data_IF_252357667348
#
_entry.id   IF_252357667348
#
_cell.length_a   1.000
_cell.length_b   1.000
_cell.length_c   1.000
_cell.angle_alpha   90.00
_cell.angle_beta   90.00
_cell.angle_gamma   90.00
#
_symmetry.space_group_name_H-M   'P 1'
#
loop_
_entity.id
_entity.type
_entity.pdbx_description
1 polymer ?
#
# COMPACT_ATOMS: atom_id res chain seq x y z
N UNK A 1 8.64 11.46 8.25
CA UNK A 1 8.61 10.05 8.14
C UNK A 1 6.69 9.94 7.93
N UNK A 2 6.17 9.12 6.75
CA UNK A 2 5.03 9.15 6.46
C UNK A 2 4.28 7.40 7.53
N UNK A 3 3.70 7.38 8.02
CA UNK A 3 3.22 6.29 8.75
C UNK A 3 2.04 6.42 8.68
N UNK A 4 1.42 4.96 8.40
CA UNK A 4 0.03 4.77 7.73
C UNK A 4 -0.38 4.10 9.13
N UNK A 5 -1.75 3.80 9.67
CA UNK A 5 -2.31 3.10 10.52
C UNK A 5 -2.87 1.73 9.50
N UNK A 6 -2.37 0.43 10.14
CA UNK A 6 -2.58 -0.50 9.07
C UNK A 6 -3.91 -1.52 10.23
N UNK A 7 -4.80 -2.46 9.41
CA UNK A 7 -5.56 -3.14 10.04
C UNK A 7 -5.51 -4.54 9.52
N UNK A 8 -5.98 -5.74 10.01
CA UNK A 8 -6.62 -7.44 9.99
C UNK A 8 -8.15 -6.99 9.90
N UNK A 9 -8.42 -8.22 9.07
CA UNK A 9 -9.76 -8.53 9.28
C UNK A 9 -9.94 -9.46 10.19
N UNK A 10 -10.61 -9.51 10.99
CA UNK A 10 -11.21 -10.48 12.26
C UNK A 10 -12.56 -10.95 11.85
N UNK A 11 -12.83 -11.74 11.61
CA UNK A 11 -14.21 -12.49 11.76
C UNK A 11 -14.86 -13.03 13.23
N UNK A 12 -15.78 -12.12 13.35
CA UNK A 12 -16.11 -12.33 15.09
C UNK A 12 -17.79 -12.92 14.42
N UNK A 13 -17.43 -14.38 14.59
CA UNK A 13 -18.84 -15.27 15.28
C UNK A 13 -19.63 -14.68 16.21
N UNK A 14 -20.98 -14.00 15.81
CA UNK A 14 -21.83 -13.60 16.91
C UNK A 14 -22.66 -14.87 17.04
N UNK A 15 -22.81 -15.53 17.94
CA UNK A 15 -24.17 -16.30 18.58
C UNK A 15 -24.30 -18.11 17.33
N UNK A 16 -24.74 -18.43 18.90
CA UNK A 16 -24.75 -19.87 18.54
C UNK A 16 -26.10 -20.59 18.21
N UNK A 17 -26.22 -20.12 16.74
CA UNK A 17 -27.33 -20.44 15.71
C UNK A 17 -27.30 -19.97 14.46
N UNK A 18 -27.54 -20.82 13.75
CA UNK A 18 -26.72 -21.05 12.49
C UNK A 18 -27.05 -20.05 10.66
N UNK A 19 -27.84 -18.57 11.15
CA UNK A 19 -28.17 -17.89 10.86
C UNK A 19 -27.99 -16.39 10.40
N UNK A 20 -26.68 -15.87 10.87
CA UNK A 20 -25.89 -15.12 11.28
C UNK A 20 -24.88 -14.26 10.17
N UNK A 21 -25.62 -12.90 9.87
CA UNK A 21 -24.61 -12.42 8.97
C UNK A 21 -23.51 -11.98 9.57
N UNK A 22 -22.19 -12.90 8.89
CA UNK A 22 -21.02 -12.40 9.28
C UNK A 22 -20.63 -11.15 8.77
N UNK A 23 -20.37 -9.83 10.38
CA UNK A 23 -20.27 -9.09 10.38
C UNK A 23 -18.70 -8.32 9.91
N UNK A 24 -17.78 -8.07 9.15
CA UNK A 24 -16.45 -8.50 9.16
C UNK A 24 -15.77 -6.94 9.90
N UNK A 25 -14.73 -7.30 10.68
CA UNK A 25 -14.73 -5.73 11.01
C UNK A 25 -13.17 -5.66 11.42
N UNK A 26 -12.51 -4.61 11.51
CA UNK A 26 -11.12 -4.58 11.21
C UNK A 26 -10.60 -3.62 12.45
N UNK A 27 -9.74 -4.77 12.83
CA UNK A 27 -9.10 -4.84 14.47
C UNK A 27 -7.99 -3.60 13.87
N UNK A 28 -7.50 -2.70 14.67
CA UNK A 28 -6.08 -1.73 14.45
C UNK A 28 -5.15 -2.81 14.48
N UNK A 29 -4.29 -3.17 13.23
CA UNK A 29 -2.42 -4.28 13.88
C UNK A 29 -1.51 -3.33 14.20
N UNK A 30 -1.52 -2.10 13.91
CA UNK A 30 -0.44 -1.21 14.28
C UNK A 30 -0.27 -0.38 12.84
N UNK A 31 1.00 0.07 12.90
CA UNK A 31 1.37 1.15 11.72
C UNK A 31 2.71 0.14 10.23
N UNK A 32 2.54 0.52 9.33
CA UNK A 32 3.50 0.66 8.50
C UNK A 32 4.19 2.00 7.42
N UNK A 33 5.75 1.71 7.92
CA UNK A 33 6.14 2.91 7.75
C UNK A 33 6.95 1.92 6.39
N UNK A 34 7.41 2.92 5.19
CA UNK A 34 8.35 2.80 4.15
C UNK A 34 9.49 3.35 4.23
N UNK A 35 10.59 2.67 4.24
CA UNK A 35 12.04 3.17 4.14
C UNK A 35 12.59 2.77 2.70
N UNK A 36 13.85 3.41 2.74
CA UNK A 36 14.69 2.94 1.48
C UNK A 36 14.92 1.51 0.84
N UNK A 37 15.07 0.69 2.16
CA UNK A 37 16.02 -0.14 1.93
C UNK A 37 14.89 -1.25 3.05
N UNK A 38 13.69 -0.55 3.54
CA UNK A 38 12.83 -2.10 4.08
C UNK A 38 11.90 -1.67 4.39
N UNK A 39 10.55 -2.22 5.00
CA UNK A 39 9.12 -2.11 5.15
C UNK A 39 8.77 -2.11 6.65
N UNK A 40 8.71 -1.60 7.39
CA UNK A 40 8.23 -1.48 8.87
C UNK A 40 7.01 -1.98 8.63
N UNK A 41 5.87 -3.25 9.58
CA UNK A 41 4.65 -3.58 9.74
C UNK A 41 4.82 -4.42 11.15
N UNK A 42 3.99 -3.11 11.54
CA UNK A 42 3.51 -3.78 12.87
C UNK A 42 4.91 -3.51 13.90
N UNK A 43 5.77 -2.90 13.75
CA UNK A 43 7.24 -2.67 14.59
C UNK A 43 7.90 -3.98 13.99
N UNK A 44 7.61 -4.98 12.84
CA UNK A 44 8.30 -5.76 12.19
C UNK A 44 9.30 -5.60 11.02
N UNK A 45 10.42 -5.43 10.90
CA UNK A 45 11.42 -5.44 9.98
C UNK A 45 10.89 -6.25 9.23
N UNK A 46 10.95 -5.67 8.04
CA UNK A 46 10.86 -6.79 6.63
C UNK A 46 11.60 -6.21 5.63
N UNK A 47 12.88 -6.52 5.52
CA UNK A 47 14.19 -5.76 4.62
C UNK A 47 14.33 -6.49 3.11
N UNK A 48 14.24 -5.35 1.98
CA UNK A 48 14.09 -5.36 0.68
C UNK A 48 14.36 -6.39 0.15
N UNK A 49 15.75 -6.81 0.86
CA UNK A 49 16.33 -7.99 0.00
C UNK A 49 15.10 -9.51 0.10
N UNK A 50 14.11 -9.20 1.95
CA UNK A 50 13.57 -9.93 1.90
C UNK A 50 12.23 -10.00 0.80
N UNK A 51 12.06 -9.59 0.03
CA UNK A 51 11.11 -8.79 -0.45
C UNK A 51 10.74 -9.33 -1.68
N UNK A 52 10.16 -10.94 -2.51
CA UNK A 52 10.19 -10.70 -3.78
C UNK A 52 9.25 -9.36 -4.25
N UNK A 53 8.17 -9.14 -4.21
CA UNK A 53 7.60 -8.19 -4.85
C UNK A 53 6.76 -7.42 -3.77
N UNK A 54 6.25 -6.04 -3.87
CA UNK A 54 5.24 -4.90 -3.26
C UNK A 54 4.61 -4.60 -4.22
N UNK A 55 3.10 -4.61 -3.59
CA UNK A 55 2.11 -3.84 -4.49
C UNK A 55 1.07 -3.34 -3.62
N UNK A 56 0.25 -2.18 -4.45
CA UNK A 56 -0.22 -1.36 -3.68
C UNK A 56 -1.78 -1.48 -4.81
N UNK A 57 -2.61 -2.34 -4.66
CA UNK A 57 -3.47 -2.52 -5.79
C UNK A 57 -4.87 -1.43 -5.13
N UNK A 58 -5.50 -1.16 -4.16
CA UNK A 58 -6.23 -0.28 -4.02
C UNK A 58 -5.48 0.78 -2.62
N UNK A 59 -5.87 1.74 -3.06
CA UNK A 59 -5.62 3.30 -2.27
C UNK A 59 -6.04 4.95 -3.03
N UNK A 60 -8.03 4.75 -3.35
CA UNK A 60 -8.44 5.41 -3.13
C UNK A 60 -9.64 5.91 -2.40
N UNK A 61 -9.45 4.80 -1.13
CA UNK A 61 -10.28 4.96 0.38
C UNK A 61 -9.22 6.04 1.20
N UNK A 62 -10.13 6.87 1.86
CA UNK A 62 -9.17 8.52 2.70
C UNK A 62 -10.61 8.48 3.60
N UNK A 63 -10.11 9.25 4.24
CA UNK A 63 -11.29 9.61 6.07
C UNK A 63 -11.98 10.38 5.17
N UNK A 64 -13.33 10.18 5.68
CA UNK A 64 -14.82 10.91 5.05
C UNK A 64 -14.98 10.09 4.09
N UNK A 65 -14.43 10.30 2.51
CA UNK A 65 -14.80 9.44 1.93
C UNK A 65 -13.63 8.77 0.53
N UNK A 66 -14.05 8.05 -0.80
CA UNK A 66 -13.96 7.44 -1.41
C UNK A 66 -13.72 8.33 -3.12
N UNK A 67 -12.97 8.06 -3.80
CA UNK A 67 -13.03 8.17 -4.87
C UNK A 67 -14.37 8.26 -5.84
N UNK A 68 -15.19 7.46 -5.68
CA UNK A 68 -16.60 7.25 -6.11
C UNK A 68 -17.83 8.14 -5.15
N UNK A 69 -17.07 8.69 -4.35
CA UNK A 69 -17.76 10.18 -3.59
C UNK A 69 -18.49 8.96 -2.23
N UNK A 70 -18.56 7.85 -1.48
CA UNK A 70 -19.07 7.12 -0.94
C UNK A 70 -18.08 7.55 0.43
N UNK A 71 -19.26 7.66 1.65
CA UNK A 71 -18.47 7.78 3.24
C UNK A 71 -18.12 6.80 3.46
N UNK A 72 -16.77 6.57 3.81
CA UNK A 72 -16.01 5.80 4.46
C UNK A 72 -14.97 5.78 5.51
N UNK A 73 -14.47 5.24 6.40
CA UNK A 73 -12.85 5.22 7.40
C UNK A 73 -11.93 5.39 6.25
N UNK A 74 -11.81 5.69 5.20
CA UNK A 74 -10.65 5.76 4.71
C UNK A 74 -9.56 4.43 4.73
N UNK A 75 -9.49 3.58 5.14
CA UNK A 75 -8.96 2.19 5.64
C UNK A 75 -8.99 0.91 4.84
N UNK A 76 -9.90 1.13 3.68
CA UNK A 76 -10.28 0.01 3.05
C UNK A 76 -8.51 0.20 1.65
N UNK A 77 -7.85 0.87 1.88
CA UNK A 77 -6.29 0.41 0.87
C UNK A 77 -5.80 -0.87 1.55
N UNK A 78 -5.11 -1.26 0.41
CA UNK A 78 -4.26 -2.44 0.20
C UNK A 78 -2.84 -2.57 -0.03
N UNK A 79 -2.12 -2.91 0.57
CA UNK A 79 -0.90 -3.34 0.25
C UNK A 79 -0.54 -4.76 0.55
N UNK A 80 0.49 -5.52 -0.45
CA UNK A 80 0.49 -6.80 -0.63
C UNK A 80 1.63 -6.37 -0.60
N UNK A 81 2.58 -7.77 0.70
CA UNK A 81 3.95 -7.93 0.05
C UNK A 81 4.18 -9.43 0.08
N UNK A 82 4.79 -10.09 -1.11
CA UNK A 82 5.43 -11.08 -1.63
C UNK A 82 6.53 -11.40 -1.35
N UNK A 83 6.92 -12.31 0.14
CA UNK A 83 8.15 -12.01 0.53
C UNK A 83 8.90 -13.66 -0.50
N UNK A 84 10.36 -13.76 -0.62
CA UNK A 84 11.32 -14.05 -0.92
C UNK A 84 11.01 -15.72 -0.82
N UNK A 85 10.10 -16.37 0.16
CA UNK A 85 10.00 -17.45 0.74
C UNK A 85 8.63 -18.35 0.05
N UNK A 86 7.87 -17.23 -0.54
CA UNK A 86 6.35 -17.29 -1.43
C UNK A 86 5.34 -16.46 -0.48
N UNK A 87 5.42 -16.29 0.71
CA UNK A 87 4.70 -16.03 1.40
C UNK A 87 3.80 -14.88 1.11
N UNK A 88 2.60 -14.63 1.11
CA UNK A 88 1.84 -13.33 0.60
C UNK A 88 1.25 -13.00 2.18
N UNK A 89 1.27 -11.47 2.49
CA UNK A 89 1.22 -10.61 3.62
C UNK A 89 0.30 -9.76 3.09
N UNK A 90 -0.41 -9.26 3.66
CA UNK A 90 -1.77 -8.11 2.77
C UNK A 90 -2.14 -7.65 4.17
N UNK A 91 -2.04 -6.07 3.76
CA UNK A 91 -2.43 -5.38 5.16
C UNK A 91 -3.33 -4.53 4.50
N UNK A 92 -4.37 -4.32 5.39
CA UNK A 92 -5.35 -2.88 4.95
C UNK A 92 -4.60 -1.33 5.63
N UNK A 93 -4.62 -0.50 5.23
CA UNK A 93 -4.22 0.81 5.51
C UNK A 93 -4.93 2.13 5.55
N UNK A 94 -4.83 2.76 6.13
CA UNK A 94 -5.47 4.19 6.48
C UNK A 94 -4.84 5.48 5.93
N UNK A 95 -5.95 5.78 4.88
CA UNK A 95 -5.44 7.24 4.64
C UNK A 95 -6.02 8.13 4.81
N UNK A 96 -5.46 9.60 5.61
CA UNK A 96 -5.85 10.87 5.84
C UNK A 96 -6.83 11.59 4.72
N UNK A 97 -6.12 11.67 3.63
CA UNK A 97 -5.92 12.63 2.60
C UNK A 97 -5.89 11.72 1.46
N UNK A 98 -6.47 12.18 0.29
CA UNK A 98 -6.57 11.39 -0.75
C UNK A 98 -5.61 11.29 -1.91
N UNK A 99 -4.42 12.40 -1.58
CA UNK A 99 -3.04 11.42 -2.16
C UNK A 99 -1.74 11.45 -1.20
N UNK A 100 -2.17 11.23 0.19
CA UNK A 100 -1.31 11.41 1.13
C UNK A 100 -0.47 9.63 0.96
N UNK A 101 -0.83 9.08 -0.02
CA UNK A 101 0.45 7.92 -0.71
C UNK A 101 1.18 7.88 -1.41
N UNK A 102 1.49 9.82 -2.02
CA UNK A 102 2.36 10.07 -2.50
C UNK A 102 3.34 10.67 -2.09
N UNK A 103 2.94 10.93 -0.41
CA UNK A 103 3.96 11.42 0.02
C UNK A 103 5.23 10.40 0.60
N UNK A 104 4.87 9.20 -0.18
CA UNK A 104 6.47 7.96 -0.19
C UNK A 104 6.75 7.88 -1.27
N UNK A 105 6.57 8.66 -2.77
CA UNK A 105 6.93 8.54 -3.60
C UNK A 105 8.64 8.25 -3.80
N UNK A 106 9.70 8.43 -3.08
CA UNK A 106 11.14 8.56 -3.09
C UNK A 106 10.93 6.70 -2.76
N UNK A 107 10.49 6.72 -2.01
CA UNK A 107 10.41 5.17 -1.24
C UNK A 107 10.14 4.25 -2.57
N UNK A 108 8.57 4.71 -3.07
CA UNK A 108 8.54 3.56 -3.93
C UNK A 108 9.45 3.59 -5.86
N UNK A 109 9.74 4.76 -5.94
CA UNK A 109 11.31 5.02 -6.56
C UNK A 109 11.97 4.00 -6.56
N UNK A 110 12.78 4.02 -5.00
CA UNK A 110 13.52 3.07 -4.68
C UNK A 110 13.38 1.44 -4.53
N UNK A 111 12.12 1.31 -4.27
CA UNK A 111 11.54 -0.44 -4.52
C UNK A 111 11.77 -0.39 -6.15
N UNK A 112 11.03 0.38 -6.76
CA UNK A 112 11.12 0.01 -8.23
C UNK A 112 12.61 0.08 -8.99
N UNK A 113 13.51 0.67 -8.53
CA UNK A 113 14.59 0.65 -8.62
C UNK A 113 15.56 -0.23 -8.34
N UNK A 114 15.21 -1.18 -7.12
CA UNK A 114 15.15 -2.60 -6.58
C UNK A 114 14.43 -3.72 -7.44
N UNK A 115 13.73 -3.66 -8.21
CA UNK A 115 13.14 -4.57 -9.22
C UNK A 115 11.91 -5.27 -7.97
N UNK A 116 11.27 -4.55 -6.70
CA UNK A 116 10.45 -5.04 -6.14
C UNK A 116 9.29 -4.31 -6.43
N UNK A 117 9.19 -2.99 -7.03
CA UNK A 117 7.88 -2.43 -7.18
C UNK A 117 7.88 -2.33 -8.79
N UNK A 118 6.37 -2.86 -8.95
CA UNK A 118 6.40 -2.69 -10.69
C UNK A 118 6.03 -1.39 -11.01
N UNK A 119 6.29 -1.01 -12.22
CA UNK A 119 6.27 0.58 -13.22
C UNK A 119 4.90 0.43 -13.36
N UNK A 120 3.96 0.02 -13.95
CA UNK A 120 2.23 -0.38 -13.88
C UNK A 120 2.16 0.65 -12.36
N UNK A 121 2.34 -0.16 -11.33
CA UNK A 121 1.46 0.34 -9.95
C UNK A 121 2.09 1.40 -9.44
N UNK A 122 3.22 1.41 -9.73
CA UNK A 122 3.80 2.95 -9.43
C UNK A 122 3.51 4.25 -10.24
N UNK A 123 3.28 4.11 -11.25
CA UNK A 123 2.69 5.14 -12.29
C UNK A 123 1.02 5.26 -11.77
N UNK A 124 0.52 4.49 -11.22
CA UNK A 124 -0.67 4.33 -10.85
C UNK A 124 -0.78 5.33 -9.48
N UNK A 125 -0.31 4.68 -8.70
CA UNK A 125 -0.21 5.76 -6.83
C UNK A 125 0.74 6.60 -7.11
N UNK A 126 1.07 6.81 -7.95
CA UNK A 126 1.60 8.59 -8.05
C UNK A 126 0.42 9.11 -8.67
N UNK A 127 -0.47 8.72 -9.75
CA UNK A 127 -0.95 9.22 -10.51
C UNK A 127 -1.20 10.18 -11.55
N UNK A 128 -0.15 9.22 -12.14
CA UNK A 128 0.59 9.65 -13.66
C UNK A 128 -0.70 9.19 -14.46
N UNK A 129 -1.54 10.12 -15.16
CA UNK A 129 -2.25 9.64 -15.93
C UNK A 129 -2.49 9.83 -17.42
N UNK A 130 -1.36 10.99 -17.95
CA UNK A 130 -1.25 11.34 -19.18
C UNK A 130 0.01 10.81 -19.42
N UNK A 131 -0.36 10.30 -21.09
CA UNK A 131 0.88 9.61 -21.67
C UNK A 131 2.49 10.49 -22.09
N UNK A 132 2.38 11.60 -21.80
CA UNK A 132 3.93 12.37 -21.72
C UNK A 132 4.01 12.34 -20.64
N UNK A 133 3.56 12.21 -19.25
CA UNK A 133 3.40 12.28 -17.88
C UNK A 133 4.46 11.37 -17.88
N UNK A 134 3.95 9.74 -17.84
CA UNK A 134 4.50 8.50 -17.62
C UNK A 134 6.06 8.68 -18.58
N UNK A 135 5.93 9.36 -19.89
CA UNK A 135 7.26 8.79 -20.66
C UNK A 135 8.44 9.68 -20.09
N UNK A 136 8.46 10.89 -19.57
CA UNK A 136 9.24 11.73 -19.13
C UNK A 136 9.37 11.54 -17.46
N UNK A 137 8.28 10.42 -16.83
CA UNK A 137 8.60 9.81 -15.69
C UNK A 137 9.77 9.03 -15.53
N UNK A 138 9.09 7.97 -16.95
CA UNK A 138 10.09 6.84 -17.11
C UNK A 138 11.79 7.55 -17.68
N UNK A 139 11.59 8.58 -18.34
CA UNK A 139 13.11 9.35 -19.12
C UNK A 139 13.93 9.64 -17.81
N UNK A 140 13.46 10.27 -16.66
CA UNK A 140 13.76 10.64 -15.31
C UNK A 140 14.13 9.58 -14.26
N UNK A 141 13.94 8.27 -14.41
CA UNK A 141 14.29 7.08 -13.60
C UNK A 141 15.95 6.92 -14.61
N UNK A 142 15.69 6.69 -15.40
CA UNK A 142 17.09 6.07 -16.05
C UNK A 142 18.37 7.45 -16.02
N UNK A 143 17.91 8.19 -16.16
CA UNK A 143 19.10 9.34 -16.43
C UNK A 143 19.36 9.88 -14.49
N UNK A 144 18.58 9.14 -13.62
CA UNK A 144 19.17 8.89 -12.03
C UNK A 144 20.36 7.65 -11.71
N UNK A 145 20.21 6.99 -12.88
CA UNK A 145 21.56 6.05 -12.64
C UNK A 145 22.48 5.95 -13.56
N UNK A 146 23.34 7.40 -14.30
CA UNK A 146 23.95 7.48 -14.77
C UNK A 146 25.17 8.39 -13.59
N UNK A 147 24.58 8.53 -13.12
CA UNK A 147 25.52 9.48 -11.54
C UNK A 147 25.92 9.00 -10.47
#
# INVERSE_FOLDING_TARGET
>A
MNTFKIYEYTEKASGLFGFLRRKEYKSLLGEIVFHNDKIVVAGRDILLADLQQIRIPVFHDYYGRNDKGNITKGDNNVVELLLANGNKETYYFALSERYEIRSIKEQLIAYHKAGKFDFDNLTLVLGLEDYNAVLNFKRSLTDNNLT
#
